data_IF_847477976600
#
_entry.id   IF_847477976600
#
_cell.length_a   1.000
_cell.length_b   1.000
_cell.length_c   1.000
_cell.angle_alpha   90.00
_cell.angle_beta   90.00
_cell.angle_gamma   90.00
#
_symmetry.space_group_name_H-M   'P 1'
#
loop_
_entity.id
_entity.type
_entity.pdbx_description
1 polymer ?
#
# COMPACT_ATOMS: atom_id res chain seq x y z
N UNK A 1 62.07 -2.52 1.27
CA UNK A 1 61.94 -1.25 0.97
C UNK A 1 60.63 -1.39 0.21
N UNK A 2 60.17 -2.43 -0.12
CA UNK A 2 58.56 -2.64 -1.28
C UNK A 2 57.00 -2.34 -0.04
N UNK A 3 57.79 -2.97 1.49
CA UNK A 3 56.52 -3.19 2.53
C UNK A 3 56.42 -1.77 2.76
N UNK A 4 57.10 -0.91 2.81
CA UNK A 4 56.48 0.64 3.26
C UNK A 4 55.83 0.94 2.50
N UNK A 5 56.17 1.24 1.23
CA UNK A 5 55.55 1.70 0.05
C UNK A 5 53.83 0.69 -0.22
N UNK A 6 53.95 -0.73 0.26
CA UNK A 6 52.68 -1.19 0.69
C UNK A 6 51.74 -0.46 0.94
N UNK A 7 52.49 -0.48 2.92
CA UNK A 7 51.52 0.05 3.65
C UNK A 7 50.92 1.76 3.15
N UNK A 8 51.73 2.18 2.83
CA UNK A 8 51.42 3.84 2.16
C UNK A 8 50.64 3.39 1.13
N UNK A 9 49.89 2.33 0.51
CA UNK A 9 49.44 2.41 -0.76
C UNK A 9 47.89 1.83 -0.15
N UNK A 10 47.44 0.65 0.83
CA UNK A 10 46.68 0.49 1.74
C UNK A 10 45.83 1.78 2.30
N UNK A 11 46.80 2.67 2.54
CA UNK A 11 46.65 3.26 3.50
C UNK A 11 45.67 5.22 2.60
N UNK A 12 46.71 5.16 0.97
CA UNK A 12 45.86 5.91 0.44
C UNK A 12 44.39 5.05 -0.25
N UNK A 13 44.01 3.92 -0.43
CA UNK A 13 43.05 3.12 -1.11
C UNK A 13 42.22 3.00 0.30
N UNK A 14 42.65 3.32 1.36
CA UNK A 14 41.36 3.34 2.79
C UNK A 14 40.83 4.45 2.33
N UNK A 15 41.86 5.76 2.43
CA UNK A 15 40.76 7.10 1.87
C UNK A 15 40.21 7.49 1.08
N UNK A 16 40.52 6.65 0.01
CA UNK A 16 39.33 7.18 -1.40
C UNK A 16 38.43 5.95 -1.08
N UNK A 17 38.50 4.87 -0.46
CA UNK A 17 36.98 3.90 -0.33
C UNK A 17 36.33 4.76 0.81
N UNK A 18 36.98 5.14 1.85
CA UNK A 18 36.16 6.56 2.89
C UNK A 18 34.99 7.06 2.05
N UNK A 19 36.28 8.24 1.21
CA UNK A 19 35.36 8.79 0.50
C UNK A 19 34.09 8.31 -0.62
N UNK A 20 34.69 7.77 -1.43
CA UNK A 20 33.38 6.67 -1.54
C UNK A 20 32.40 6.50 -1.01
N UNK A 21 32.65 5.62 -0.37
CA UNK A 21 31.73 5.32 0.50
C UNK A 21 30.67 6.45 1.04
N UNK A 22 31.14 7.50 1.67
CA UNK A 22 30.43 9.05 1.98
C UNK A 22 29.76 9.67 0.93
N UNK A 23 30.07 9.05 -0.28
CA UNK A 23 29.36 9.69 -1.22
C UNK A 23 27.82 8.84 -1.40
N UNK A 24 28.43 7.59 -1.71
CA UNK A 24 27.46 6.32 -1.41
C UNK A 24 25.67 6.53 -0.70
N UNK A 25 26.70 7.22 0.79
CA UNK A 25 25.78 7.06 1.47
C UNK A 25 24.68 8.54 1.61
N UNK A 26 25.24 9.55 0.92
CA UNK A 26 24.49 11.00 0.57
C UNK A 26 23.27 10.37 -0.57
N UNK A 27 23.91 9.27 -1.18
CA UNK A 27 23.03 8.84 -2.43
C UNK A 27 21.44 7.91 -2.04
N UNK A 28 22.04 7.16 -0.91
CA UNK A 28 21.34 6.21 -0.26
C UNK A 28 20.10 7.04 0.60
N UNK A 29 20.24 8.30 1.57
CA UNK A 29 19.72 9.46 1.84
C UNK A 29 18.56 9.60 1.06
N UNK A 30 18.99 10.01 -0.20
CA UNK A 30 18.18 10.34 -1.62
C UNK A 30 17.14 9.54 -2.15
N UNK A 31 16.98 8.34 -1.95
CA UNK A 31 16.74 6.81 -2.05
C UNK A 31 15.74 6.68 -0.77
N UNK A 32 16.08 6.75 0.33
CA UNK A 32 15.42 6.44 1.19
C UNK A 32 14.22 7.82 1.56
N UNK A 33 14.50 9.06 1.17
CA UNK A 33 13.15 9.79 1.07
C UNK A 33 12.40 9.66 0.05
N UNK A 34 12.81 9.49 -1.21
CA UNK A 34 12.13 8.85 -2.48
C UNK A 34 10.90 7.65 -1.96
N UNK A 35 11.43 6.45 -1.51
CA UNK A 35 10.79 5.39 -0.63
C UNK A 35 10.02 6.05 -0.06
N UNK A 36 9.77 6.82 1.11
CA UNK A 36 8.80 7.14 2.45
C UNK A 36 7.72 8.01 1.02
N UNK A 37 8.22 8.91 0.52
CA UNK A 37 7.21 9.18 -0.51
C UNK A 37 6.18 8.20 -1.21
N UNK A 38 6.75 7.22 -1.32
CA UNK A 38 5.75 5.80 -2.29
C UNK A 38 5.35 5.27 -1.21
N UNK A 39 6.18 4.74 0.06
CA UNK A 39 4.99 4.13 1.37
C UNK A 39 4.13 4.94 1.85
N UNK A 40 3.90 6.36 1.56
CA UNK A 40 2.41 7.24 2.10
C UNK A 40 1.68 7.23 0.82
N UNK A 41 2.33 6.84 -0.14
CA UNK A 41 1.19 6.48 -1.67
C UNK A 41 0.79 5.47 -1.54
N UNK A 42 1.41 4.22 -1.09
CA UNK A 42 0.76 2.87 -0.75
C UNK A 42 -0.61 2.64 0.33
N UNK A 43 0.25 3.42 1.66
CA UNK A 43 -0.77 3.56 2.68
C UNK A 43 -2.15 4.41 2.29
N UNK A 44 -2.23 5.56 1.44
CA UNK A 44 -3.29 6.17 0.60
C UNK A 44 -4.27 5.34 -0.05
N UNK A 45 -3.42 4.02 -1.08
CA UNK A 45 -4.02 3.43 -1.76
C UNK A 45 -4.87 2.06 -0.83
N UNK A 46 -4.30 2.10 -0.05
CA UNK A 46 -4.38 1.05 0.68
C UNK A 46 -6.12 1.23 1.70
N UNK A 47 -5.77 2.21 1.65
CA UNK A 47 -6.69 3.40 2.84
C UNK A 47 -8.08 2.98 1.84
N UNK A 48 -8.04 3.70 0.34
CA UNK A 48 -8.82 3.83 -0.63
C UNK A 48 -9.93 2.49 -0.30
N UNK A 49 -8.75 1.49 -0.74
CA UNK A 49 -9.19 0.18 -1.18
C UNK A 49 -9.65 -0.44 -0.38
N UNK A 50 -9.69 -0.15 1.10
CA UNK A 50 -10.59 -0.88 2.16
C UNK A 50 -11.43 -0.14 2.54
N UNK A 51 -11.90 0.99 1.95
CA UNK A 51 -13.15 1.29 2.01
C UNK A 51 -14.22 1.06 0.65
N UNK A 52 -13.34 0.38 -0.26
CA UNK A 52 -13.67 -0.08 -0.86
C UNK A 52 -14.24 -1.87 -1.01
N UNK A 53 -13.79 -2.76 -0.05
CA UNK A 53 -13.54 -4.13 0.13
C UNK A 53 -14.96 -3.89 0.76
N UNK A 54 -15.51 -5.56 -0.38
CA UNK A 54 -16.70 -5.67 -0.15
C UNK A 54 -17.45 -6.16 1.43
N UNK A 55 -17.97 -5.24 2.49
CA UNK A 55 -18.32 -6.15 3.56
C UNK A 55 -19.03 -7.71 3.30
N UNK A 56 -18.12 -8.63 3.48
CA UNK A 56 -18.53 -9.75 3.73
C UNK A 56 -19.83 -10.64 3.57
N UNK A 57 -20.61 -10.45 2.69
CA UNK A 57 -21.85 -10.59 2.73
C UNK A 57 -22.18 -12.30 3.02
N UNK A 58 -21.11 -13.04 2.94
CA UNK A 58 -21.16 -14.54 3.02
C UNK A 58 -21.57 -14.60 4.44
N UNK A 59 -21.39 -13.76 5.57
CA UNK A 59 -21.95 -13.82 6.75
C UNK A 59 -23.33 -14.13 7.06
N UNK A 60 -23.95 -13.11 5.78
CA UNK A 60 -25.28 -13.09 5.93
C UNK A 60 -26.20 -14.29 5.06
N UNK A 61 -25.02 -15.02 4.14
CA UNK A 61 -25.91 -16.54 3.45
C UNK A 61 -25.52 -17.46 4.28
N UNK A 62 -25.48 -17.29 5.38
CA UNK A 62 -25.48 -18.91 6.53
C UNK A 62 -26.38 -19.18 6.82
N UNK A 63 -27.74 -18.15 6.73
CA UNK A 63 -29.14 -18.70 6.84
C UNK A 63 -29.39 -20.12 5.46
N UNK A 64 -28.85 -20.25 4.16
CA UNK A 64 -29.11 -21.01 3.17
C UNK A 64 -28.89 -22.31 3.13
N UNK A 65 -29.53 -22.97 2.78
CA UNK A 65 -28.93 -24.36 2.70
C UNK A 65 -27.86 -24.84 1.53
N UNK A 66 -26.87 -25.61 2.04
CA UNK A 66 -25.33 -25.52 1.41
C UNK A 66 -25.14 -25.80 -0.03
N UNK A 67 -26.37 -26.53 -0.78
CA UNK A 67 -26.49 -26.43 -1.81
C UNK A 67 -26.80 -24.66 -2.89
N UNK A 68 -27.79 -24.48 -2.16
CA UNK A 68 -28.13 -23.14 -2.56
C UNK A 68 -26.67 -21.81 -2.36
N UNK A 69 -26.50 -21.73 -0.90
CA UNK A 69 -25.17 -21.05 -0.80
C UNK A 69 -23.94 -20.95 -1.56
N UNK A 70 -23.74 -22.53 -2.41
CA UNK A 70 -22.85 -22.48 -3.42
C UNK A 70 -23.28 -22.20 -4.84
N UNK A 71 -24.67 -22.55 -5.11
CA UNK A 71 -24.94 -21.67 -6.85
C UNK A 71 -24.81 -20.09 -6.52
N UNK A 72 -25.22 -19.43 -5.29
CA UNK A 72 -25.25 -18.46 -4.90
C UNK A 72 -23.61 -17.42 -5.12
N UNK A 73 -22.92 -18.37 -4.38
CA UNK A 73 -21.42 -17.94 -4.57
C UNK A 73 -21.02 -18.04 -5.91
N UNK A 74 -21.36 -18.67 -6.82
CA UNK A 74 -20.59 -18.97 -8.29
C UNK A 74 -21.71 -17.88 -9.16
N UNK A 75 -22.91 -17.67 -8.86
CA UNK A 75 -23.74 -16.47 -9.90
C UNK A 75 -22.77 -14.99 -9.07
N UNK A 76 -22.13 -15.00 -8.17
CA UNK A 76 -21.87 -13.91 -7.98
C UNK A 76 -22.29 -12.75 -6.81
N UNK A 77 -23.36 -13.23 -6.82
CA UNK A 77 -24.33 -12.87 -6.14
C UNK A 77 -23.46 -11.82 -4.40
N UNK A 78 -22.69 -12.49 -3.45
CA UNK A 78 -21.96 -11.81 -2.57
C UNK A 78 -21.41 -11.04 -3.37
N UNK A 79 -20.71 -10.62 -4.35
CA UNK A 79 -19.95 -9.76 -4.96
C UNK A 79 -21.17 -8.59 -5.41
N UNK A 80 -22.55 -8.86 -5.63
CA UNK A 80 -22.82 -7.68 -6.14
C UNK A 80 -23.25 -7.13 -4.90
N UNK A 81 -23.75 -7.73 -4.15
CA UNK A 81 -24.46 -7.22 -2.50
C UNK A 81 -23.51 -6.32 -2.25
N UNK A 82 -21.93 -7.12 -2.12
CA UNK A 82 -21.29 -6.20 -1.47
C UNK A 82 -21.17 -4.40 -2.50
N UNK A 83 -20.96 -4.42 -3.62
CA UNK A 83 -20.99 -3.09 -4.63
C UNK A 83 -22.15 -2.55 -4.40
N UNK A 84 -23.20 -2.85 -4.16
CA UNK A 84 -24.46 -1.88 -3.56
C UNK A 84 -24.51 -1.34 -1.76
N UNK A 85 -23.87 -2.16 -0.87
CA UNK A 85 -23.72 -1.51 0.23
C UNK A 85 -22.19 -0.52 -0.02
N UNK A 86 -21.47 -0.96 -0.39
CA UNK A 86 -20.06 0.09 -0.94
C UNK A 86 -20.85 1.17 -1.27
N UNK A 87 -21.55 1.21 -2.36
CA UNK A 87 -22.37 2.62 -3.22
C UNK A 87 -23.35 3.24 -2.40
N UNK A 88 -23.79 2.24 -1.06
CA UNK A 88 -24.68 3.39 -0.04
C UNK A 88 -23.47 3.97 0.63
N UNK A 89 -22.61 3.20 1.05
CA UNK A 89 -21.86 3.89 2.36
C UNK A 89 -21.24 4.65 1.59
N UNK A 90 -20.58 5.17 0.48
CA UNK A 90 -20.01 6.29 -0.53
C UNK A 90 -21.47 6.92 -0.46
N UNK A 91 -22.55 6.89 -0.75
CA UNK A 91 -23.92 8.04 -0.79
C UNK A 91 -23.79 8.43 0.33
N UNK A 92 -23.40 7.50 2.01
CA UNK A 92 -23.80 8.45 3.11
C UNK A 92 -22.82 9.58 3.48
N UNK A 93 -21.16 8.89 2.86
CA UNK A 93 -19.92 9.34 3.14
C UNK A 93 -19.95 11.02 2.66
N UNK A 94 -20.14 10.79 1.34
CA UNK A 94 -20.64 12.36 0.59
C UNK A 94 -21.46 13.08 0.98
N UNK A 95 -22.26 12.67 1.49
CA UNK A 95 -23.43 13.38 2.18
C UNK A 95 -23.09 14.34 3.45
N UNK A 96 -22.26 13.85 3.79
CA UNK A 96 -21.66 14.83 5.41
C UNK A 96 -20.61 15.80 4.74
N UNK A 97 -19.89 15.70 3.46
CA UNK A 97 -19.86 16.94 3.02
C UNK A 97 -21.07 17.66 2.10
N UNK A 98 -20.86 19.39 2.96
CA UNK A 98 -22.24 19.95 2.77
C UNK A 98 -22.43 20.22 0.55
N UNK A 99 -21.97 19.94 0.32
CA UNK A 99 -21.85 19.89 -1.39
C UNK A 99 -22.60 18.71 -2.19
N UNK A 100 -23.19 17.55 -1.59
CA UNK A 100 -23.91 16.78 -1.68
C UNK A 100 -24.89 16.46 -1.10
N UNK A 101 -25.94 17.03 -0.40
CA UNK A 101 -26.80 16.74 0.54
C UNK A 101 -27.80 16.62 -0.16
N UNK A 102 -28.58 15.40 0.03
CA UNK A 102 -30.02 15.21 -0.48
C UNK A 102 -30.86 16.03 -0.82
N UNK A 103 -31.18 16.41 -1.85
CA UNK A 103 -31.95 17.24 -2.49
C UNK A 103 -32.36 18.79 -1.64
N UNK A 104 -31.77 19.55 -3.29
CA UNK A 104 -32.21 20.76 -2.47
C UNK A 104 -30.44 21.54 -1.92
#
# INVERSE_FOLDING_TARGET
MNWLIDVFQYLIDFFYGLFLSIIELVKDVVYFIFNLLLDIVDAIVLGAISLFDPVDVSQYLTGFPPEASWVLGQIGLPQALGMIVTAIGVRIMLQLIPFTRLGS
#
